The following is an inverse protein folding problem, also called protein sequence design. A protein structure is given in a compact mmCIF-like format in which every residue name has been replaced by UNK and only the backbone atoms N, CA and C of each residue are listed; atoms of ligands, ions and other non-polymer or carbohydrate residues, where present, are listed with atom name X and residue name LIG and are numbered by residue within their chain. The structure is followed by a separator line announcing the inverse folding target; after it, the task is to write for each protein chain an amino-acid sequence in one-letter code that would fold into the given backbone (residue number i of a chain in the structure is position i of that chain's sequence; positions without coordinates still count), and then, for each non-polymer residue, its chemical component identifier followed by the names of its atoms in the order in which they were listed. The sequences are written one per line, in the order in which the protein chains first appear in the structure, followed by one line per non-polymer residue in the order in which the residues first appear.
data_IF_184771759516
#
_entry.id   IF_184771759516
#
_cell.length_a   1.000
_cell.length_b   1.000
_cell.length_c   1.000
_cell.angle_alpha   90.00
_cell.angle_beta   90.00
_cell.angle_gamma   90.00
#
_symmetry.space_group_name_H-M   'P 1'
#
loop_
_entity.id
_entity.type
_entity.pdbx_description
1 polymer ?
#
# COMPACT_ATOMS: atom_id res chain seq x y z
N UNK A 1 15.04 46.04 5.61
CA UNK A 1 15.57 47.58 6.11
C UNK A 1 16.42 47.62 7.04
N UNK A 2 17.77 48.34 6.87
CA UNK A 2 18.60 49.25 7.24
C UNK A 2 18.20 49.82 8.53
N UNK A 3 18.72 49.43 9.78
CA UNK A 3 18.38 50.14 11.22
C UNK A 3 19.45 51.13 10.96
N UNK A 4 19.05 52.43 11.13
CA UNK A 4 19.56 53.36 11.57
C UNK A 4 19.97 53.77 13.13
N UNK A 5 21.12 53.46 12.88
CA UNK A 5 21.63 53.79 14.53
C UNK A 5 22.42 54.98 15.00
N UNK A 6 21.70 55.78 16.32
CA UNK A 6 21.83 56.80 15.93
C UNK A 6 23.40 57.70 16.79
N UNK A 7 24.48 57.04 16.97
CA UNK A 7 25.73 56.98 17.99
C UNK A 7 26.97 56.36 16.77
N UNK A 8 27.98 57.74 16.83
CA UNK A 8 29.11 57.54 16.40
C UNK A 8 29.55 55.93 17.11
N UNK A 9 30.30 54.91 16.22
CA UNK A 9 30.63 53.90 16.72
C UNK A 9 30.86 52.63 15.77
N UNK A 10 31.99 51.80 15.74
CA UNK A 10 31.94 50.68 14.85
C UNK A 10 30.69 49.78 15.06
N UNK A 11 29.79 49.35 14.54
CA UNK A 11 29.21 48.36 14.35
C UNK A 11 29.38 47.14 13.46
N UNK A 12 29.39 46.15 13.82
CA UNK A 12 29.80 44.48 13.01
C UNK A 12 27.95 44.18 12.69
N UNK A 13 27.66 44.84 10.97
CA UNK A 13 26.28 43.97 10.84
C UNK A 13 26.52 42.49 10.23
N UNK A 14 26.12 41.33 10.98
CA UNK A 14 26.60 39.87 10.47
C UNK A 14 24.85 40.01 9.67
N UNK A 15 25.51 39.97 8.21
CA UNK A 15 24.97 39.92 7.32
C UNK A 15 24.97 38.18 6.91
N UNK A 16 23.63 37.63 7.41
CA UNK A 16 23.94 36.05 6.89
C UNK A 16 23.98 35.69 5.77
N UNK A 17 25.31 35.06 5.35
CA UNK A 17 25.45 35.02 4.00
C UNK A 17 25.29 33.61 3.37
N UNK A 18 24.46 33.03 4.10
CA UNK A 18 24.23 32.02 3.30
C UNK A 18 22.26 32.08 2.82
N UNK A 19 22.62 32.21 1.74
CA UNK A 19 20.88 32.08 0.49
C UNK A 19 20.54 30.94 0.87
N UNK A 20 19.31 30.66 1.07
CA UNK A 20 17.96 29.80 1.34
C UNK A 20 18.20 28.65 2.49
N UNK A 21 17.63 28.63 3.46
CA UNK A 21 16.72 27.71 3.96
C UNK A 21 16.47 26.63 3.29
N UNK A 22 17.38 25.18 3.33
CA UNK A 22 17.28 24.05 2.44
C UNK A 22 15.63 24.12 3.42
N UNK A 23 14.54 23.59 1.99
CA UNK A 23 13.26 23.09 2.33
C UNK A 23 13.80 21.63 2.90
N UNK A 24 13.11 20.65 3.73
CA UNK A 24 13.58 19.70 3.95
C UNK A 24 13.07 18.88 3.07
N UNK A 25 13.53 18.43 1.76
CA UNK A 25 12.55 17.42 1.02
C UNK A 25 12.52 16.17 1.81
N UNK A 26 11.68 15.71 2.48
CA UNK A 26 10.92 14.84 2.95
C UNK A 26 11.73 13.11 1.91
N UNK A 27 12.75 12.42 2.22
CA UNK A 27 13.63 11.63 1.43
C UNK A 27 12.77 10.21 1.40
N UNK A 28 11.59 10.09 1.94
CA UNK A 28 10.58 8.95 1.99
C UNK A 28 9.43 9.37 1.87
N UNK A 29 8.34 9.98 0.52
CA UNK A 29 7.22 10.09 0.19
C UNK A 29 6.81 8.61 -0.62
N UNK A 30 6.14 7.80 -0.11
CA UNK A 30 5.98 6.88 -0.70
C UNK A 30 4.87 7.19 -1.49
N UNK A 31 4.71 6.39 -2.79
CA UNK A 31 3.48 6.17 -3.67
C UNK A 31 2.91 5.01 -3.14
N UNK A 32 1.67 4.98 -2.95
CA UNK A 32 0.82 3.27 -2.63
C UNK A 32 -0.66 3.35 -3.61
N UNK A 33 -0.46 2.48 -4.70
CA UNK A 33 -1.27 2.11 -5.49
C UNK A 33 -1.71 1.21 -5.11
N UNK A 34 -3.16 1.04 -5.31
CA UNK A 34 -4.10 0.01 -4.76
C UNK A 34 -5.18 0.45 -4.75
N UNK A 35 -6.51 -0.29 -4.29
CA UNK A 35 -7.91 -0.30 -3.93
C UNK A 35 -8.17 0.33 -3.00
N UNK A 36 -9.13 0.95 -2.87
CA UNK A 36 -10.03 2.03 -1.59
C UNK A 36 -10.81 1.33 -1.77
N UNK A 37 -11.88 1.46 -0.86
CA UNK A 37 -13.52 1.09 -0.77
C UNK A 37 -14.15 2.19 -1.34
N UNK A 38 -13.55 3.84 -0.85
CA UNK A 38 -14.01 4.71 -2.09
C UNK A 38 -13.15 5.84 -2.23
N UNK A 39 -13.72 6.89 -3.76
CA UNK A 39 -12.27 7.92 -3.48
C UNK A 39 -12.96 9.08 -4.20
N UNK A 40 -14.06 9.54 -3.21
CA UNK A 40 -14.42 10.87 -3.61
C UNK A 40 -14.34 11.58 -1.91
N UNK A 41 -14.45 12.79 -2.58
CA UNK A 41 -14.38 13.75 -2.06
C UNK A 41 -14.92 15.42 -2.29
N UNK A 42 -15.94 15.82 -1.74
CA UNK A 42 -17.27 16.88 -2.00
C UNK A 42 -17.39 16.52 -3.51
N UNK A 43 -17.84 15.46 -3.88
CA UNK A 43 -18.89 15.24 -5.25
C UNK A 43 -17.81 14.98 -5.93
N UNK A 44 -16.56 15.12 -6.04
CA UNK A 44 -15.55 14.72 -7.00
C UNK A 44 -14.81 13.51 -6.67
N UNK A 45 -15.10 12.55 -7.92
CA UNK A 45 -13.78 11.57 -7.99
C UNK A 45 -12.84 11.64 -7.90
N UNK A 46 -12.11 10.93 -7.03
CA UNK A 46 -10.27 10.91 -7.06
C UNK A 46 -9.59 9.36 -7.66
N UNK A 47 -10.53 8.75 -7.70
CA UNK A 47 -10.14 7.49 -8.93
C UNK A 47 -9.03 7.65 -9.80
N UNK A 48 -8.42 7.07 -9.81
CA UNK A 48 -6.97 6.94 -11.07
C UNK A 48 -6.35 8.60 -10.66
N UNK A 49 -6.56 8.91 -9.79
CA UNK A 49 -5.58 10.18 -9.53
C UNK A 49 -4.36 10.30 -8.09
N UNK A 50 -3.46 10.57 -8.26
CA UNK A 50 -2.54 11.11 -7.37
C UNK A 50 -3.05 11.72 -6.18
N UNK A 51 -3.31 11.65 -5.40
CA UNK A 51 -3.36 12.40 -4.18
C UNK A 51 -2.56 12.33 -3.34
N UNK A 52 -1.95 13.59 -2.51
CA UNK A 52 -1.36 13.60 -1.99
C UNK A 52 -2.30 13.98 -0.43
N UNK A 53 -1.65 12.69 0.91
CA UNK A 53 -2.24 13.09 1.87
C UNK A 53 -1.05 13.54 3.19
N UNK A 54 -1.04 14.12 4.23
CA UNK A 54 -0.14 14.49 4.93
C UNK A 54 -0.73 14.20 6.46
N UNK A 55 -1.68 12.89 6.34
CA UNK A 55 -2.44 12.80 7.77
C UNK A 55 -3.38 11.40 7.15
N UNK A 56 -3.52 10.58 8.09
CA UNK A 56 -4.59 9.68 8.49
C UNK A 56 -5.86 9.86 8.57
N UNK A 57 -5.79 10.80 9.03
CA UNK A 57 -7.43 11.49 8.93
C UNK A 57 -8.13 12.11 7.47
N UNK A 58 -6.78 12.86 6.92
CA UNK A 58 -7.42 13.00 5.11
C UNK A 58 -7.52 11.66 4.55
N UNK A 59 -6.62 10.43 4.65
CA UNK A 59 -7.04 9.66 4.43
C UNK A 59 -8.29 9.52 4.08
N UNK A 60 -8.97 9.12 5.55
CA UNK A 60 -10.35 8.64 5.96
C UNK A 60 -11.20 9.74 5.22
N UNK A 61 -11.17 10.87 5.29
CA UNK A 61 -11.83 11.91 4.42
C UNK A 61 -12.29 11.66 3.02
N UNK A 62 -11.07 11.24 2.41
CA UNK A 62 -11.25 10.97 0.77
C UNK A 62 -11.43 9.27 0.70
N UNK A 63 -10.82 8.45 1.10
CA UNK A 63 -10.79 6.90 0.96
C UNK A 63 -11.44 6.02 1.32
N UNK A 64 -12.13 6.92 2.40
CA UNK A 64 -13.08 6.05 3.47
C UNK A 64 -14.37 5.99 3.65
N UNK A 65 -15.78 5.27 3.74
CA UNK A 65 -16.65 4.90 3.76
C UNK A 65 -17.17 6.18 5.20
N UNK A 66 -18.35 6.31 4.71
CA UNK A 66 -18.71 7.37 6.61
C UNK A 66 -18.71 6.45 7.57
N UNK A 67 -18.57 5.54 7.31
CA UNK A 67 -18.65 4.46 8.36
C UNK A 67 -17.82 3.86 8.95
N UNK A 68 -17.01 3.84 10.34
CA UNK A 68 -15.72 3.33 10.12
C UNK A 68 -15.65 1.62 10.40
N UNK A 69 -17.17 1.00 10.38
CA UNK A 69 -17.02 0.10 10.81
C UNK A 69 -16.80 -0.79 9.63
N UNK A 70 -17.04 -0.54 8.59
CA UNK A 70 -17.18 -1.48 7.40
C UNK A 70 -16.16 -0.53 6.30
N UNK A 71 -15.07 0.01 6.85
CA UNK A 71 -13.94 0.53 6.01
C UNK A 71 -13.06 -0.72 5.63
N UNK A 72 -13.24 -1.83 6.48
CA UNK A 72 -12.28 -3.11 5.49
C UNK A 72 -12.89 -4.10 6.49
N UNK A 73 -13.92 -5.11 5.55
CA UNK A 73 -14.44 -5.75 6.01
C UNK A 73 -14.40 -6.90 5.77
N UNK A 74 -13.65 -7.97 5.56
CA UNK A 74 -13.24 -9.25 5.05
C UNK A 74 -13.82 -10.14 5.66
N UNK A 75 -14.54 -11.09 4.70
CA UNK A 75 -15.40 -12.68 4.99
C UNK A 75 -14.57 -13.33 5.66
N UNK A 76 -14.98 -13.98 6.39
CA UNK A 76 -14.64 -15.55 6.85
C UNK A 76 -15.29 -16.65 6.64
N UNK A 77 -15.34 -18.05 6.63
CA UNK A 77 -15.74 -19.07 6.30
C UNK A 77 -15.13 -20.43 7.60
N UNK A 78 -16.04 -20.95 7.84
CA UNK A 78 -15.72 -22.19 8.88
C UNK A 78 -15.44 -23.61 7.67
N UNK A 79 -13.92 -24.25 7.22
CA UNK A 79 -14.32 -25.06 6.63
C UNK A 79 -13.57 -25.95 7.42
N UNK A 80 -14.55 -27.16 7.19
CA UNK A 80 -14.50 -28.65 7.42
C UNK A 80 -13.06 -29.30 6.44
N UNK A 81 -12.54 -29.70 7.23
CA UNK A 81 -10.60 -30.40 7.18
C UNK A 81 -10.60 -31.83 7.14
N UNK A 82 -10.17 -32.68 5.63
CA UNK A 82 -10.12 -33.86 5.23
C UNK A 82 -9.00 -34.54 6.50
N UNK A 83 -8.09 -33.80 7.01
CA UNK A 83 -6.70 -33.80 7.83
C UNK A 83 -6.43 -32.82 8.46
N UNK A 84 -5.67 -33.13 9.49
CA UNK A 84 -5.20 -32.09 10.82
C UNK A 84 -3.68 -31.66 10.42
N UNK A 85 -2.91 -31.90 9.21
CA UNK A 85 -2.16 -31.34 8.47
C UNK A 85 -2.15 -30.30 7.87
N UNK A 86 -3.15 -29.73 7.85
CA UNK A 86 -3.45 -28.44 6.35
C UNK A 86 -2.25 -27.74 6.80
N UNK A 87 -1.38 -27.11 7.66
CA UNK A 87 -0.84 -26.32 8.27
C UNK A 87 -1.55 -24.47 8.24
N UNK A 88 -1.94 -24.85 9.29
CA UNK A 88 -3.09 -23.54 9.90
C UNK A 88 -3.86 -23.85 11.47
N UNK A 89 -3.87 -22.75 12.34
CA UNK A 89 -4.52 -22.90 13.39
C UNK A 89 -5.81 -22.84 12.71
N UNK A 90 -6.72 -24.46 13.64
CA UNK A 90 -7.44 -25.40 13.65
C UNK A 90 -8.17 -25.09 14.75
N UNK A 91 -9.66 -25.14 14.57
CA UNK A 91 -10.52 -25.22 15.73
C UNK A 91 -11.05 -26.91 15.53
N UNK A 92 -11.44 -27.68 16.89
CA UNK A 92 -12.28 -28.97 16.61
C UNK A 92 -13.48 -28.28 17.36
N UNK A 93 -14.70 -28.85 16.39
CA UNK A 93 -15.65 -28.57 16.97
C UNK A 93 -17.00 -30.45 16.86
N UNK A 94 -17.42 -30.74 17.54
CA UNK A 94 -18.32 -32.25 17.89
C UNK A 94 -17.42 -33.11 16.83
N UNK A 95 -15.88 -33.03 17.56
CA UNK A 95 -14.64 -33.78 17.09
C UNK A 95 -14.51 -33.92 15.43
N UNK A 96 -15.15 -32.82 14.99
CA UNK A 96 -14.54 -32.56 13.25
C UNK A 96 -13.87 -31.38 13.45
N UNK A 97 -12.60 -31.39 12.59
CA UNK A 97 -11.54 -30.10 12.85
C UNK A 97 -11.96 -29.35 11.79
N UNK A 98 -11.91 -27.77 11.70
CA UNK A 98 -12.23 -26.71 10.73
C UNK A 98 -11.30 -25.73 10.85
N UNK A 99 -11.20 -24.82 10.10
CA UNK A 99 -9.99 -23.85 10.02
C UNK A 99 -10.96 -22.51 9.36
N UNK A 100 -10.31 -21.52 9.46
CA UNK A 100 -11.35 -19.77 9.33
C UNK A 100 -10.82 -19.76 7.95
N UNK A 101 -11.42 -19.79 6.80
CA UNK A 101 -10.70 -19.31 5.35
C UNK A 101 -11.44 -18.04 4.76
N UNK A 102 -10.83 -17.11 4.06
CA UNK A 102 -11.53 -15.60 3.82
C UNK A 102 -11.99 -15.96 2.47
N UNK A 103 -12.77 -15.20 2.01
CA UNK A 103 -13.38 -14.62 0.63
C UNK A 103 -11.87 -14.09 0.03
N UNK A 104 -11.86 -14.76 -0.89
CA UNK A 104 -10.55 -14.07 -1.60
C UNK A 104 -11.14 -12.78 -1.91
N UNK A 105 -12.05 -12.35 -2.80
CA UNK A 105 -13.37 -11.48 -3.19
C UNK A 105 -13.10 -10.06 -2.16
N UNK A 106 -12.99 -10.37 -1.11
CA UNK A 106 -13.05 -9.59 0.05
C UNK A 106 -11.87 -8.82 0.83
N UNK A 107 -10.66 -9.75 0.31
CA UNK A 107 -8.84 -9.38 0.82
C UNK A 107 -8.85 -8.09 -0.19
N UNK A 108 -8.39 -7.54 0.57
CA UNK A 108 -7.25 -6.20 0.40
C UNK A 108 -6.34 -5.32 1.39
N UNK A 109 -5.44 -4.65 0.93
CA UNK A 109 -4.72 -4.74 2.07
C UNK A 109 -4.31 -2.93 2.09
N UNK A 110 -4.54 -2.13 1.21
CA UNK A 110 -4.01 -0.68 0.93
C UNK A 110 -4.67 -0.30 2.60
N UNK A 111 -6.11 -0.17 3.05
CA UNK A 111 -6.18 0.40 4.12
C UNK A 111 -5.31 0.28 5.49
N UNK A 112 -5.50 -1.06 5.40
CA UNK A 112 -4.81 -1.34 6.31
C UNK A 112 -2.94 -1.21 6.73
N UNK A 113 -2.28 -1.03 5.22
CA UNK A 113 -1.29 -0.45 5.07
C UNK A 113 -1.07 0.87 5.28
N UNK A 114 -1.91 1.58 4.38
CA UNK A 114 -1.97 3.36 5.40
C UNK A 114 -2.13 3.52 6.47
N UNK A 115 -3.15 3.04 6.89
CA UNK A 115 -3.04 2.72 8.76
C UNK A 115 -2.11 2.92 9.93
N UNK A 116 -1.06 1.69 9.34
CA UNK A 116 0.11 0.46 9.51
C UNK A 116 1.16 2.12 9.18
N UNK A 117 1.72 2.79 8.39
CA UNK A 117 2.08 3.65 7.99
C UNK A 117 2.08 4.83 8.69
N UNK A 118 1.32 5.30 9.05
CA UNK A 118 0.72 6.60 10.08
C UNK A 118 1.15 5.84 11.54
N UNK A 119 0.85 4.90 12.16
CA UNK A 119 0.81 4.07 12.99
C UNK A 119 2.68 4.35 13.58
N UNK A 120 3.38 3.82 12.17
CA UNK A 120 4.63 3.64 12.29
C UNK A 120 5.79 5.28 12.91
N UNK A 121 4.64 6.24 12.29
CA UNK A 121 5.27 7.33 12.40
C UNK A 121 5.27 8.09 10.72
N UNK A 122 4.49 7.39 9.76
CA UNK A 122 4.44 7.97 8.20
C UNK A 122 4.15 9.57 8.72
N UNK A 123 4.34 9.91 7.38
CA UNK A 123 4.25 11.64 6.90
C UNK A 123 3.48 11.57 5.92
N UNK A 124 3.70 12.99 4.73
CA UNK A 124 3.68 12.28 3.52
C UNK A 124 3.18 11.49 2.70
N UNK A 125 2.23 11.26 1.91
CA UNK A 125 1.97 9.62 1.30
C UNK A 125 1.57 10.67 -0.04
N UNK A 126 2.13 9.45 -1.50
CA UNK A 126 1.07 9.65 -2.25
C UNK A 126 0.11 8.45 -2.40
N UNK A 127 -1.64 8.82 -2.35
CA UNK A 127 -2.11 7.60 -2.59
C UNK A 127 -2.86 7.34 -4.20
N UNK A 128 -2.28 6.51 -5.01
CA UNK A 128 -3.58 6.34 -6.45
C UNK A 128 -4.80 5.27 -6.00
N UNK A 129 -5.88 5.63 -5.70
CA UNK A 129 -6.93 4.68 -5.60
C UNK A 129 -6.93 4.18 -6.85
N UNK A 130 -7.11 3.23 -7.54
CA UNK A 130 -7.21 2.14 -9.09
C UNK A 130 -8.70 1.82 -8.98
N UNK A 131 -9.48 1.61 -7.74
CA UNK A 131 -10.77 1.35 -8.01
C UNK A 131 -11.19 0.84 -6.60
N UNK A 132 -12.55 0.85 -6.54
CA UNK A 132 -13.57 0.46 -5.28
C UNK A 132 -13.12 -1.15 -5.05
N UNK A 133 -13.28 -1.80 -3.80
CA UNK A 133 -13.59 -2.98 -3.29
C UNK A 133 -15.00 -3.83 -4.14
N UNK A 134 -14.90 -4.97 -4.73
CA UNK A 134 -15.24 -5.86 -4.98
C UNK A 134 -16.35 -6.49 -4.32
N UNK A 135 -17.86 -7.17 -4.45
CA UNK A 135 -18.60 -7.93 -4.11
C UNK A 135 -18.09 -9.07 -3.25
N UNK A 136 -18.55 -9.53 -2.21
CA UNK A 136 -17.93 -11.05 -1.92
C UNK A 136 -18.72 -11.50 -2.67
N UNK A 137 -17.92 -13.20 -2.93
CA UNK A 137 -18.09 -14.41 -3.70
C UNK A 137 -19.10 -14.93 -3.17
N UNK A 138 -19.07 -15.20 -1.18
CA UNK A 138 -19.49 -15.68 -0.48
C UNK A 138 -19.05 -17.22 -0.51
N UNK A 139 -18.10 -17.64 -1.32
CA UNK A 139 -17.14 -19.06 -1.65
C UNK A 139 -15.39 -18.43 -1.00
N UNK A 140 -14.82 -19.03 0.39
CA UNK A 140 -14.18 -19.20 1.07
C UNK A 140 -13.03 -20.10 0.14
N UNK A 141 -11.70 -19.62 0.21
CA UNK A 141 -10.93 -21.09 -0.21
C UNK A 141 -11.14 -22.01 0.24
N UNK A 142 -10.40 -22.77 0.02
CA UNK A 142 -10.88 -24.39 0.04
C UNK A 142 -9.98 -24.97 0.55
N UNK A 143 -8.53 -24.66 1.09
CA UNK A 143 -7.42 -24.89 2.00
C UNK A 143 -6.59 -23.93 2.73
N UNK A 144 -6.27 -24.29 3.62
CA UNK A 144 -4.84 -23.19 4.28
C UNK A 144 -3.45 -23.75 3.26
N UNK A 145 -2.80 -22.28 3.61
CA UNK A 145 -1.43 -22.65 2.44
C UNK A 145 -1.79 -21.99 1.16
N UNK A 146 -2.97 -21.99 0.20
CA UNK A 146 -3.20 -22.08 -0.66
C UNK A 146 -3.09 -19.80 -1.07
N UNK A 147 -2.44 -19.74 -2.14
CA UNK A 147 -2.32 -18.13 -2.11
C UNK A 147 -3.75 -17.30 -2.38
N UNK A 148 -3.60 -16.69 -1.17
CA UNK A 148 -5.45 -15.75 -1.59
C UNK A 148 -4.95 -14.68 -2.80
N UNK A 149 -5.66 -15.26 -4.30
CA UNK A 149 -5.90 -14.78 -5.44
C UNK A 149 -7.31 -13.73 -5.32
N UNK A 150 -6.92 -12.50 -5.16
CA UNK A 150 -8.65 -11.74 -5.23
C UNK A 150 -9.17 -11.68 -6.86
N UNK A 151 -9.45 -12.20 -7.38
CA UNK A 151 -10.52 -12.08 -8.70
C UNK A 151 -10.54 -10.15 -9.33
N UNK A 152 -11.19 -9.42 -8.08
CA UNK A 152 -11.33 -8.02 -8.14
C UNK A 152 -9.90 -6.97 -8.34
N UNK A 153 -8.67 -7.68 -8.36
CA UNK A 153 -7.76 -7.03 -8.05
C UNK A 153 -6.50 -7.34 -9.35
N UNK A 154 -7.12 -6.30 -10.19
CA UNK A 154 -6.26 -6.72 -11.72
C UNK A 154 -4.93 -5.86 -12.01
N UNK A 155 -4.05 -7.44 -12.80
CA UNK A 155 -3.23 -6.56 -13.43
C UNK A 155 -2.96 -4.96 -13.90
N UNK A 156 -3.67 -4.62 -14.94
CA UNK A 156 -4.15 -3.24 -15.68
C UNK A 156 -4.58 -2.25 -15.09
N UNK A 157 -5.42 -2.54 -13.57
CA UNK A 157 -5.42 -1.20 -12.85
C UNK A 157 -4.47 -0.76 -12.17
N UNK A 158 -3.63 -1.58 -11.62
CA UNK A 158 -1.98 -1.80 -11.10
C UNK A 158 -1.40 -1.40 -11.84
N UNK A 159 -0.78 -1.33 -13.24
CA UNK A 159 -0.09 -0.61 -13.77
C UNK A 159 -0.82 0.48 -14.41
N UNK A 160 -2.06 0.77 -14.32
CA UNK A 160 -2.38 2.37 -14.93
C UNK A 160 -2.42 2.96 -14.03
N UNK A 161 -2.39 2.38 -12.66
CA UNK A 161 -2.30 3.55 -11.57
C UNK A 161 -0.57 3.77 -11.17
N UNK A 162 0.52 2.71 -11.64
CA UNK A 162 1.44 3.08 -11.62
C UNK A 162 1.96 4.11 -12.69
N UNK A 163 1.33 3.86 -13.73
CA UNK A 163 1.90 5.15 -14.88
C UNK A 163 1.40 6.43 -14.57
N UNK A 164 0.54 6.79 -13.68
CA UNK A 164 0.30 8.25 -13.18
C UNK A 164 1.72 8.28 -12.66
N UNK A 165 2.36 7.83 -11.70
CA UNK A 165 3.19 8.42 -11.41
C UNK A 165 4.18 8.75 -12.12
N UNK A 166 4.45 8.89 -13.56
CA UNK A 166 5.29 9.23 -14.14
C UNK A 166 5.40 10.26 -14.79
N UNK A 167 3.87 11.24 -13.86
CA UNK A 167 3.94 12.72 -13.82
C UNK A 167 4.26 13.40 -12.96
N UNK A 168 4.50 12.69 -11.50
CA UNK A 168 5.21 13.15 -10.35
C UNK A 168 6.20 12.69 -10.51
N UNK A 169 6.87 14.25 -9.33
CA UNK A 169 8.47 14.51 -9.18
C UNK A 169 8.42 14.06 -7.74
N UNK A 170 7.80 14.13 -6.70
CA UNK A 170 7.68 13.83 -5.53
C UNK A 170 7.99 12.40 -4.67
N UNK A 171 7.05 11.23 -5.15
CA UNK A 171 7.10 10.33 -4.83
C UNK A 171 8.53 9.07 -4.90
N UNK A 172 9.29 8.96 -3.59
CA UNK A 172 10.61 8.40 -3.86
C UNK A 172 10.49 7.18 -3.49
N UNK A 173 9.48 6.58 -3.06
CA UNK A 173 9.15 4.94 -2.84
C UNK A 173 8.06 4.61 -3.54
N UNK A 174 7.44 3.40 -4.32
CA UNK A 174 6.53 2.99 -4.94
C UNK A 174 6.33 1.34 -4.10
N UNK A 175 5.09 1.90 -3.93
CA UNK A 175 3.95 0.47 -3.53
C UNK A 175 3.08 -0.01 -3.76
N UNK A 176 2.40 -1.50 -4.15
CA UNK A 176 1.53 -1.92 -4.68
C UNK A 176 1.04 -2.73 -3.68
N UNK A 177 0.48 -1.91 -2.16
CA UNK A 177 -0.06 -3.54 -1.12
C UNK A 177 -1.03 -4.67 -1.97
N UNK A 178 -2.06 -4.30 -2.69
CA UNK A 178 -2.59 -5.58 -3.49
C UNK A 178 -1.76 -6.57 -4.36
N UNK A 179 -0.17 -6.40 -4.07
CA UNK A 179 0.10 -7.23 -5.25
C UNK A 179 0.40 -8.49 -4.69
N UNK A 180 0.39 -8.96 -3.87
CA UNK A 180 0.28 -10.28 -3.45
C UNK A 180 -0.73 -11.05 -3.76
N UNK A 181 -2.32 -10.13 -3.89
CA UNK A 181 -3.02 -11.12 -4.60
C UNK A 181 -3.40 -10.66 -5.91
N UNK A 182 -2.37 -10.49 -6.55
CA UNK A 182 -2.39 -11.21 -8.31
C UNK A 182 -1.72 -12.58 -8.49
N UNK A 183 -2.04 -13.24 -9.32
CA UNK A 183 -1.60 -14.33 -10.03
C UNK A 183 0.22 -13.96 -9.83
N UNK A 184 1.03 -15.11 -9.79
CA UNK A 184 2.19 -15.03 -9.62
C UNK A 184 2.72 -14.19 -10.91
N UNK A 185 2.13 -14.88 -12.63
CA UNK A 185 2.53 -14.23 -13.18
C UNK A 185 2.42 -12.87 -13.74
N UNK A 186 0.98 -12.51 -13.09
CA UNK A 186 1.13 -11.04 -13.22
C UNK A 186 1.71 -10.08 -12.19
N UNK A 187 1.99 -10.67 -10.94
CA UNK A 187 2.63 -9.88 -9.59
C UNK A 187 3.80 -10.00 -10.78
N UNK A 188 4.98 -10.56 -11.17
CA UNK A 188 6.15 -10.61 -11.89
C UNK A 188 6.12 -9.80 -13.09
N UNK A 189 4.65 -9.41 -13.59
CA UNK A 189 4.75 -8.55 -14.55
C UNK A 189 4.58 -7.07 -14.35
N UNK A 190 4.14 -7.04 -12.90
CA UNK A 190 3.70 -5.60 -12.17
C UNK A 190 5.16 -5.45 -11.21
N UNK A 191 5.88 -6.34 -10.75
CA UNK A 191 6.73 -5.97 -10.68
C UNK A 191 8.11 -5.44 -11.48
N UNK A 192 8.20 -6.41 -12.60
CA UNK A 192 9.17 -6.16 -13.29
C UNK A 192 9.17 -4.53 -14.42
N UNK A 193 7.57 -4.03 -14.42
CA UNK A 193 6.85 -3.04 -14.81
C UNK A 193 7.83 -1.86 -13.99
N UNK A 194 7.43 -2.13 -12.67
CA UNK A 194 7.60 -1.19 -11.65
C UNK A 194 9.27 -0.88 -11.30
N UNK A 195 9.98 -1.84 -11.46
CA UNK A 195 11.38 -1.82 -11.53
C UNK A 195 11.72 -0.78 -12.54
N UNK A 196 11.24 -0.91 -14.01
CA UNK A 196 11.59 -0.60 -15.30
C UNK A 196 11.36 0.67 -15.02
N UNK A 197 9.88 1.58 -14.41
CA UNK A 197 9.86 2.60 -14.49
C UNK A 197 10.94 3.35 -13.23
N UNK A 198 11.27 3.14 -12.35
CA UNK A 198 12.38 3.01 -11.10
C UNK A 198 13.11 3.50 -11.77
N UNK A 199 13.78 2.19 -12.42
CA UNK A 199 14.98 3.00 -13.47
C UNK A 199 14.98 3.71 -14.43
N UNK A 200 14.26 3.71 -15.06
CA UNK A 200 13.69 5.13 -16.13
C UNK A 200 13.84 6.39 -15.95
N UNK A 201 13.00 6.46 -14.51
CA UNK A 201 12.69 7.84 -13.99
C UNK A 201 14.03 7.93 -13.04
N UNK A 202 14.46 7.31 -12.50
CA UNK A 202 15.51 7.43 -11.32
C UNK A 202 15.36 8.55 -10.31
N UNK A 203 13.94 8.30 -9.80
CA UNK A 203 13.22 9.16 -8.92
C UNK A 203 12.88 8.43 -7.58
N UNK A 204 13.02 6.84 -7.87
CA UNK A 204 12.25 6.04 -6.95
C UNK A 204 12.41 4.95 -6.73
N UNK A 205 12.58 4.15 -5.75
CA UNK A 205 12.96 2.61 -4.88
C UNK A 205 11.50 1.93 -5.29
N UNK A 206 11.66 1.00 -4.81
CA UNK A 206 10.29 0.00 -5.20
C UNK A 206 10.07 -0.80 -3.76
N UNK A 207 9.31 -0.91 -3.10
CA UNK A 207 8.95 -1.94 -2.21
C UNK A 207 8.12 -2.99 -2.45
N UNK A 208 8.80 -4.14 -1.59
CA UNK A 208 7.66 -5.80 -2.99
C UNK A 208 7.63 -6.00 -1.70
N UNK A 209 6.63 -6.74 -1.28
CA UNK A 209 5.98 -8.20 -0.38
C UNK A 209 6.13 -9.37 -1.47
N UNK A 210 6.71 -10.39 -0.92
CA UNK A 210 6.86 -11.73 -1.35
C UNK A 210 5.50 -12.46 -1.29
N UNK A 211 5.12 -13.33 -2.65
CA UNK A 211 3.80 -14.26 -2.10
C UNK A 211 4.35 -15.22 -1.51
N UNK A 212 3.60 -15.83 -0.71
CA UNK A 212 3.83 -16.85 0.13
C UNK A 212 5.44 -16.78 0.95
N UNK A 213 5.46 -15.39 1.49
CA UNK A 213 6.41 -15.02 2.45
C UNK A 213 6.57 -15.12 3.78
N UNK A 214 4.95 -15.83 4.29
CA UNK A 214 4.82 -15.96 5.17
C UNK A 214 4.61 -17.95 5.77
N UNK A 215 4.96 -18.70 4.77
CA UNK A 215 5.78 -19.87 4.77
C UNK A 215 6.84 -19.66 4.50
N UNK A 216 8.03 -19.44 5.72
CA UNK A 216 9.34 -19.81 5.38
C UNK A 216 9.87 -21.31 5.75
N UNK A 217 10.31 -21.94 4.85
CA UNK A 217 11.07 -23.13 4.86
C UNK A 217 12.34 -22.22 4.53
N UNK A 218 13.45 -23.14 5.69
CA UNK A 218 15.00 -22.40 5.39
C UNK A 218 15.03 -22.99 4.02
N UNK A 219 15.06 -23.93 3.27
CA UNK A 219 15.23 -24.31 1.68
C UNK A 219 14.44 -23.79 0.62
N UNK A 220 13.15 -23.26 1.03
CA UNK A 220 12.18 -22.20 0.05
C UNK A 220 12.66 -21.05 -0.32
N UNK A 221 13.14 -20.25 0.79
CA UNK A 221 13.83 -18.96 0.88
C UNK A 221 14.14 -18.49 -0.85
N UNK A 222 15.11 -19.26 -1.20
CA UNK A 222 15.84 -19.22 -2.35
C UNK A 222 15.36 -19.68 -3.48
N UNK A 223 13.82 -20.20 -3.60
CA UNK A 223 13.12 -20.88 -4.67
C UNK A 223 12.06 -19.71 -4.59
N UNK A 224 11.63 -19.02 -3.24
CA UNK A 224 10.33 -17.93 -3.45
C UNK A 224 10.85 -17.27 -3.76
N UNK A 225 12.21 -16.76 -3.95
CA UNK A 225 12.95 -15.01 -4.48
C UNK A 225 13.14 -15.79 -5.64
N UNK A 226 13.60 -16.83 -6.25
CA UNK A 226 13.86 -17.52 -7.74
C UNK A 226 12.60 -17.52 -8.65
N UNK A 227 11.20 -17.71 -7.26
CA UNK A 227 10.07 -17.62 -8.57
C UNK A 227 9.45 -15.96 -8.43
N UNK A 228 10.31 -15.03 -7.79
CA UNK A 228 10.03 -13.73 -7.85
C UNK A 228 10.79 -12.87 -8.92
#
# INVERSE_FOLDING_TARGET
MLRTLSTPGVYSDEVSAFPNSVIPIATAVPAFVGYTPKAEFEGKSYYNQPVYIDSFAEYLAIFALPTSSQQYSPQYYLIAQTSESGGGPNITINGSSYTILPDQNTIYYMYNSIRLFFLNGGGRACIVSVGPYGGPSGVPLTSPGIQCINPNVTLADLQAGLALLKNETVPSLYLCPEATLLSPADNTTLVQSMLLQAQKLQTAVCLFDVINGNQPTQETFSDDIQAF
#
